data_IF_750572203654
#
_entry.id   IF_750572203654
#
_cell.length_a   1.000
_cell.length_b   1.000
_cell.length_c   1.000
_cell.angle_alpha   90.00
_cell.angle_beta   90.00
_cell.angle_gamma   90.00
#
_symmetry.space_group_name_H-M   'P 1'
#
loop_
_entity.id
_entity.type
_entity.pdbx_description
1 polymer ?
#
# COMPACT_ATOMS: atom_id res chain seq x y z
N UNK A 1 -21.93 -16.85 -19.37
CA UNK A 1 -20.83 -16.95 -20.58
C UNK A 1 -19.48 -16.88 -20.33
N UNK A 2 -18.24 -18.35 -19.93
CA UNK A 2 -16.88 -18.16 -19.35
C UNK A 2 -16.04 -16.95 -20.29
N UNK A 3 -15.55 -16.84 -18.81
CA UNK A 3 -14.13 -16.11 -19.36
C UNK A 3 -13.05 -16.24 -18.63
N UNK A 4 -11.90 -15.62 -19.02
CA UNK A 4 -10.66 -15.39 -17.56
C UNK A 4 -10.67 -14.23 -17.00
N UNK A 5 -9.91 -14.03 -16.20
CA UNK A 5 -9.34 -12.93 -15.13
C UNK A 5 -8.97 -11.93 -16.12
N UNK A 6 -7.97 -12.61 -16.41
CA UNK A 6 -7.16 -11.64 -17.82
C UNK A 6 -8.19 -11.19 -18.76
N UNK A 7 -9.12 -11.49 -19.01
CA UNK A 7 -10.04 -11.16 -20.09
C UNK A 7 -10.99 -9.63 -19.23
N UNK A 8 -11.39 -9.79 -17.95
CA UNK A 8 -12.10 -8.73 -17.40
C UNK A 8 -10.57 -8.07 -17.34
N UNK A 9 -9.54 -7.95 -16.36
CA UNK A 9 -8.56 -6.99 -16.42
C UNK A 9 -8.10 -6.14 -17.69
N UNK A 10 -8.56 -6.67 -18.99
CA UNK A 10 -7.99 -6.35 -20.12
C UNK A 10 -9.35 -5.11 -20.49
N UNK A 11 -9.97 -5.80 -20.11
CA UNK A 11 -11.54 -4.88 -20.21
C UNK A 11 -11.73 -3.63 -19.75
N UNK A 12 -10.81 -3.82 -18.39
CA UNK A 12 -11.00 -2.16 -17.17
C UNK A 12 -9.40 -1.68 -17.78
N UNK A 13 -8.68 -2.47 -18.22
CA UNK A 13 -7.65 -1.45 -18.51
C UNK A 13 -7.63 -0.71 -20.00
N UNK A 14 -8.73 -1.22 -20.62
CA UNK A 14 -9.30 0.03 -21.93
C UNK A 14 -9.76 1.10 -21.65
N UNK A 15 -10.53 0.94 -20.04
CA UNK A 15 -11.30 1.82 -19.56
C UNK A 15 -9.91 2.51 -18.22
N UNK A 16 -9.04 2.71 -18.25
CA UNK A 16 -8.01 3.06 -17.18
C UNK A 16 -8.17 4.86 -16.87
N UNK A 17 -8.93 5.43 -18.02
CA UNK A 17 -9.25 6.74 -17.20
C UNK A 17 -10.26 6.99 -16.08
N UNK A 18 -10.70 5.64 -15.90
CA UNK A 18 -11.88 5.89 -14.86
C UNK A 18 -11.16 5.61 -13.57
N UNK A 19 -10.01 4.52 -13.49
CA UNK A 19 -9.06 4.48 -12.55
C UNK A 19 -8.21 5.96 -11.98
N UNK A 20 -7.84 5.91 -12.91
CA UNK A 20 -7.07 7.84 -12.68
C UNK A 20 -7.83 8.78 -12.09
N UNK A 21 -9.17 8.84 -12.77
CA UNK A 21 -10.04 9.77 -12.36
C UNK A 21 -10.78 9.23 -10.88
N UNK A 22 -10.51 8.42 -10.53
CA UNK A 22 -10.93 7.82 -9.41
C UNK A 22 -9.73 7.95 -8.49
N UNK A 23 -8.27 7.43 -8.83
CA UNK A 23 -7.42 8.00 -7.90
C UNK A 23 -7.16 10.02 -8.05
N UNK A 24 -7.74 9.82 -8.74
CA UNK A 24 -8.01 11.68 -8.46
C UNK A 24 -8.82 12.48 -7.94
N UNK A 25 -9.25 11.76 -7.66
CA UNK A 25 -10.71 12.51 -6.78
C UNK A 25 -10.41 13.00 -5.77
N UNK A 26 -11.20 14.16 -5.32
CA UNK A 26 -10.57 14.98 -3.98
C UNK A 26 -10.68 14.12 -2.72
N UNK A 27 -11.67 13.16 -2.59
CA UNK A 27 -11.40 12.12 -1.74
C UNK A 27 -10.67 11.63 -1.31
N UNK A 28 -9.73 10.68 -2.38
CA UNK A 28 -8.66 9.93 -2.41
C UNK A 28 -7.29 11.01 -1.90
N UNK A 29 -6.98 12.37 -2.99
CA UNK A 29 -6.43 12.92 -2.89
C UNK A 29 -6.28 14.01 -1.29
N UNK A 30 -7.28 14.05 -0.75
CA UNK A 30 -7.54 14.71 0.56
C UNK A 30 -6.38 13.60 1.94
N UNK A 31 -6.61 12.60 1.47
CA UNK A 31 -6.00 11.44 2.32
C UNK A 31 -4.07 11.53 1.87
N UNK A 32 -3.96 12.32 1.04
CA UNK A 32 -2.56 12.35 0.43
C UNK A 32 -1.59 13.50 2.02
N UNK A 33 -2.53 14.59 2.16
CA UNK A 33 -2.13 15.09 3.55
C UNK A 33 -2.77 14.83 4.79
N UNK A 34 -3.16 13.84 5.32
CA UNK A 34 -3.50 12.84 6.52
C UNK A 34 -2.42 12.70 7.04
N UNK A 35 -1.58 12.87 7.64
CA UNK A 35 0.03 12.76 8.80
C UNK A 35 -0.63 11.04 8.99
N UNK A 36 -0.99 10.98 9.11
CA UNK A 36 -1.58 9.34 9.78
C UNK A 36 -1.36 8.35 8.59
N UNK A 37 -1.19 8.65 7.41
CA UNK A 37 -1.31 7.57 6.40
C UNK A 37 0.46 7.95 6.08
N UNK A 38 0.92 6.16 6.12
CA UNK A 38 2.49 5.85 5.65
C UNK A 38 2.31 5.80 4.45
N UNK A 39 1.76 5.48 3.38
CA UNK A 39 2.05 4.73 2.05
C UNK A 39 1.47 5.50 0.93
N UNK A 40 0.93 6.22 1.42
CA UNK A 40 0.48 6.84 -0.22
C UNK A 40 0.99 7.41 -1.23
N UNK A 41 0.66 6.15 -2.40
CA UNK A 41 1.59 5.77 -3.39
C UNK A 41 0.90 7.19 -4.24
N UNK A 42 1.96 7.71 -5.09
CA UNK A 42 2.28 8.83 -5.90
C UNK A 42 1.89 8.36 -7.22
N UNK A 43 0.94 7.96 -7.78
CA UNK A 43 0.93 7.23 -9.09
C UNK A 43 0.87 8.71 -10.46
N UNK A 44 1.48 7.83 -11.30
CA UNK A 44 0.89 8.92 -12.39
C UNK A 44 0.15 8.19 -13.87
N UNK A 45 -0.49 8.83 -14.78
CA UNK A 45 -1.35 8.09 -15.29
C UNK A 45 -0.20 6.53 -16.47
N UNK A 46 0.88 6.50 -16.38
CA UNK A 46 1.76 5.49 -16.73
C UNK A 46 1.66 4.43 -16.14
N UNK A 47 1.76 4.55 -14.73
CA UNK A 47 1.52 3.61 -13.78
C UNK A 47 0.31 2.94 -13.76
N UNK A 48 -0.95 3.55 -14.37
CA UNK A 48 -1.87 2.73 -14.10
C UNK A 48 -2.04 2.11 -15.41
N UNK A 49 -0.84 0.62 -15.64
CA UNK A 49 -0.67 0.00 -16.92
C UNK A 49 -1.57 -1.42 -16.24
N UNK A 50 -1.43 -2.40 -17.70
CA UNK A 50 -2.05 -3.09 -17.49
C UNK A 50 -1.62 -4.37 -16.18
N UNK A 51 -0.49 -4.39 -15.63
CA UNK A 51 0.06 -5.07 -14.42
C UNK A 51 -0.81 -4.52 -13.22
N UNK A 52 -1.00 -3.57 -13.03
CA UNK A 52 -1.47 -2.69 -12.15
C UNK A 52 -2.79 -2.87 -11.76
N UNK A 53 -3.34 -2.64 -13.27
CA UNK A 53 -5.03 -2.84 -13.27
C UNK A 53 -5.32 -4.48 -12.99
N UNK A 54 -4.93 -5.50 -13.69
CA UNK A 54 -4.26 -7.27 -13.19
C UNK A 54 -4.24 -7.58 -11.68
N UNK A 55 -3.65 -6.67 -11.31
CA UNK A 55 -3.41 -6.99 -9.98
C UNK A 55 -4.51 -6.00 -8.62
N UNK A 56 -4.84 -5.03 -9.37
CA UNK A 56 -6.36 -4.43 -8.05
C UNK A 56 -7.28 -5.64 -9.04
N UNK A 57 -7.55 -6.44 -9.71
CA UNK A 57 -9.15 -7.13 -9.74
C UNK A 57 -8.17 -8.74 -9.43
N UNK A 58 -7.22 -9.03 -8.98
CA UNK A 58 -7.22 -10.08 -8.01
C UNK A 58 -6.95 -9.56 -6.95
N UNK A 59 -6.81 -8.48 -6.13
CA UNK A 59 -7.33 -7.81 -4.61
C UNK A 59 -8.74 -7.58 -5.15
N UNK A 60 -9.56 -7.35 -5.82
CA UNK A 60 -11.03 -7.62 -5.07
C UNK A 60 -11.86 -8.80 -5.64
N UNK A 61 -11.03 -9.87 -6.06
CA UNK A 61 -11.61 -10.93 -5.94
C UNK A 61 -11.66 -11.25 -4.83
N UNK A 62 -9.94 -11.39 -3.71
CA UNK A 62 -9.58 -11.70 -2.99
C UNK A 62 -10.50 -11.22 -1.73
N UNK A 63 -10.95 -10.00 -1.68
CA UNK A 63 -11.33 -8.92 -0.91
C UNK A 63 -13.25 -10.03 -0.95
N UNK A 64 -13.24 -10.90 -1.40
CA UNK A 64 -14.75 -12.04 -1.25
C UNK A 64 -15.74 -11.22 -1.43
N UNK A 65 -16.00 -10.21 -2.44
CA UNK A 65 -17.47 -9.99 -3.41
C UNK A 65 -18.44 -10.96 -3.72
N UNK A 66 -18.11 -12.02 -3.54
CA UNK A 66 -18.93 -13.21 -4.18
C UNK A 66 -20.12 -13.24 -3.84
N UNK A 67 -20.92 -12.57 -2.70
CA UNK A 67 -22.26 -13.10 -2.35
C UNK A 67 -23.46 -12.46 -2.95
N UNK A 68 -23.17 -11.57 -3.82
CA UNK A 68 -24.26 -10.43 -4.66
C UNK A 68 -23.45 -10.24 -6.25
N UNK A 69 -23.33 -11.03 -5.95
CA UNK A 69 -22.13 -10.74 -8.13
C UNK A 69 -22.68 -11.36 -8.72
N UNK A 70 -23.15 -10.50 -9.95
CA UNK A 70 -23.19 -11.12 -11.78
C UNK A 70 -22.62 -11.87 -12.19
N UNK A 71 -21.50 -12.34 -11.70
CA UNK A 71 -20.57 -13.35 -11.69
C UNK A 71 -19.82 -14.22 -10.51
N UNK A 72 -19.85 -15.26 -10.88
CA UNK A 72 -19.38 -16.24 -10.41
C UNK A 72 -17.80 -16.80 -10.70
N UNK A 73 -16.78 -16.93 -9.76
CA UNK A 73 -15.60 -16.84 -9.57
C UNK A 73 -14.81 -18.11 -8.91
N UNK A 74 -14.19 -18.88 -9.95
CA UNK A 74 -13.52 -20.02 -9.40
C UNK A 74 -12.02 -19.92 -9.99
N UNK A 75 -11.59 -20.45 -8.65
CA UNK A 75 -10.31 -20.54 -8.77
C UNK A 75 -9.60 -21.50 -9.50
N UNK A 76 -8.82 -21.64 -10.53
CA UNK A 76 -8.08 -23.04 -11.65
C UNK A 76 -6.72 -22.90 -10.93
N UNK A 77 -6.28 -24.07 -9.89
CA UNK A 77 -4.64 -24.07 -9.70
C UNK A 77 -4.31 -22.47 -8.58
N UNK A 78 -2.91 -22.48 -8.82
CA UNK A 78 -2.34 -21.53 -8.27
C UNK A 78 -2.68 -20.64 -8.37
N UNK A 79 -2.66 -19.84 -9.28
CA UNK A 79 -2.65 -18.62 -9.80
C UNK A 79 -3.97 -17.82 -10.73
N UNK A 80 -4.46 -19.11 -12.11
CA UNK A 80 -6.03 -18.33 -12.88
C UNK A 80 -6.85 -18.52 -11.79
N UNK A 81 -7.77 -17.86 -12.68
CA UNK A 81 -9.15 -17.91 -12.19
C UNK A 81 -10.08 -17.92 -13.16
N UNK A 82 -11.22 -18.72 -13.52
CA UNK A 82 -12.33 -19.26 -13.96
C UNK A 82 -13.62 -18.07 -13.89
N UNK A 83 -13.50 -17.11 -14.87
CA UNK A 83 -15.11 -16.43 -14.30
C UNK A 83 -16.39 -16.78 -14.98
N UNK A 84 -17.69 -17.01 -14.61
CA UNK A 84 -18.42 -16.70 -15.06
C UNK A 84 -19.45 -16.06 -14.75
N UNK A 85 -19.95 -15.53 -16.16
CA UNK A 85 -21.30 -14.53 -15.85
C UNK A 85 -22.67 -15.37 -15.22
N UNK A 86 -23.48 -14.86 -14.25
CA UNK A 86 -24.93 -15.43 -14.12
C UNK A 86 -25.89 -15.28 -15.21
N UNK A 87 -26.84 -15.64 -15.24
CA UNK A 87 -27.91 -15.56 -16.63
C UNK A 87 -28.41 -14.30 -17.02
N UNK A 88 -28.50 -13.90 -17.75
CA UNK A 88 -28.99 -12.36 -17.51
C UNK A 88 -28.24 -11.28 -17.52
N UNK A 89 -27.12 -11.25 -17.03
CA UNK A 89 -25.82 -10.18 -16.46
C UNK A 89 -25.80 -9.71 -17.50
N UNK A 90 -24.97 -8.15 -17.50
CA UNK A 90 -24.64 -7.79 -18.67
C UNK A 90 -23.08 -7.35 -18.13
N UNK A 91 -21.96 -7.78 -18.81
CA UNK A 91 -20.72 -7.47 -18.50
C UNK A 91 -20.12 -6.04 -18.34
N UNK A 92 -20.79 -5.00 -19.17
CA UNK A 92 -20.96 -3.43 -18.24
C UNK A 92 -21.00 -4.07 -17.06
N UNK A 93 -22.35 -4.06 -16.48
CA UNK A 93 -22.28 -3.73 -15.04
C UNK A 93 -21.65 -4.31 -14.22
N UNK A 94 -21.00 -5.37 -14.31
CA UNK A 94 -20.05 -6.14 -13.58
C UNK A 94 -18.60 -5.17 -13.82
N UNK A 95 -18.20 -4.96 -15.14
CA UNK A 95 -17.29 -3.79 -15.37
C UNK A 95 -17.24 -2.53 -14.13
N UNK A 96 -18.07 -1.94 -14.17
CA UNK A 96 -18.93 -0.62 -13.68
C UNK A 96 -18.84 -0.88 -11.93
N UNK A 97 -19.20 -2.16 -11.89
CA UNK A 97 -19.03 -2.49 -10.26
C UNK A 97 -17.79 -2.32 -9.48
N UNK A 98 -16.94 -2.93 -10.65
CA UNK A 98 -15.18 -3.10 -10.51
C UNK A 98 -14.71 -1.91 -10.26
N UNK A 99 -15.52 -0.82 -11.08
CA UNK A 99 -14.51 0.37 -11.11
C UNK A 99 -15.12 1.06 -9.93
N UNK A 100 -16.32 1.06 -9.70
CA UNK A 100 -16.81 1.93 -8.11
C UNK A 100 -16.21 1.56 -7.00
N UNK A 101 -15.80 0.19 -7.05
CA UNK A 101 -15.36 -0.48 -5.61
C UNK A 101 -13.47 0.25 -6.15
N UNK A 102 -13.26 0.40 -6.75
CA UNK A 102 -11.86 0.61 -7.17
C UNK A 102 -11.34 1.53 -5.56
N UNK A 103 -12.05 2.89 -5.45
CA UNK A 103 -11.55 3.82 -4.36
C UNK A 103 -11.73 3.25 -3.07
N UNK A 104 -12.89 2.43 -2.77
CA UNK A 104 -12.92 1.96 -1.55
C UNK A 104 -11.60 0.85 -1.12
N UNK A 105 -11.39 0.52 -2.04
CA UNK A 105 -10.56 -0.71 -1.94
C UNK A 105 -9.12 -0.06 -1.93
N UNK A 106 -8.64 1.10 -3.04
CA UNK A 106 -7.42 1.45 -2.91
C UNK A 106 -7.57 2.33 -1.35
N UNK A 107 -8.77 2.82 -0.90
CA UNK A 107 -8.30 3.55 0.68
C UNK A 107 -8.62 2.50 1.60
N UNK A 108 -8.93 1.39 1.45
CA UNK A 108 -8.39 0.34 2.64
C UNK A 108 -7.20 -0.28 2.33
N UNK A 109 -6.35 -0.48 1.10
CA UNK A 109 -4.93 -0.62 1.37
C UNK A 109 -3.74 -0.15 1.72
N UNK A 110 -4.14 1.56 2.17
CA UNK A 110 -3.68 2.64 2.65
C UNK A 110 -2.72 1.98 3.85
N UNK A 111 -1.71 1.88 4.52
CA UNK A 111 -1.46 2.13 6.27
C UNK A 111 -1.44 3.37 6.52
N UNK A 112 -1.76 2.96 7.81
CA UNK A 112 -2.22 4.21 8.55
C UNK A 112 -1.08 3.89 10.23
N UNK A 113 -0.68 4.71 10.12
CA UNK A 113 0.09 5.25 12.04
C UNK A 113 -0.76 4.35 12.78
N UNK A 114 -0.87 3.30 13.49
CA UNK A 114 -1.22 3.21 15.15
C UNK A 114 -0.95 4.02 16.43
N UNK A 115 -1.76 5.18 16.17
CA UNK A 115 -1.48 5.67 17.51
C UNK A 115 -2.17 5.17 18.39
N UNK A 116 -1.31 4.34 19.25
CA UNK A 116 -1.57 2.98 20.48
C UNK A 116 -1.84 4.87 21.69
N UNK A 117 -3.30 5.28 21.77
CA UNK A 117 -4.04 6.14 22.55
C UNK A 117 -3.70 4.99 23.59
N UNK A 118 -2.67 4.87 24.58
CA UNK A 118 -2.29 5.01 26.19
C UNK A 118 -2.97 6.01 26.47
N UNK A 119 -4.11 6.40 27.19
CA UNK A 119 -4.38 7.29 28.16
C UNK A 119 -3.94 7.10 29.94
N UNK A 120 -2.58 6.81 29.93
CA UNK A 120 -2.21 7.24 31.15
C UNK A 120 -1.70 8.44 31.83
N UNK A 121 -3.36 9.08 31.91
CA UNK A 121 -3.46 9.89 32.69
C UNK A 121 -3.39 10.11 33.88
N UNK A 122 -1.76 10.25 34.77
CA UNK A 122 -1.86 10.08 36.07
C UNK A 122 -1.44 11.42 36.33
N UNK A 123 -2.52 12.06 36.98
CA UNK A 123 -1.98 13.33 37.52
C UNK A 123 -2.86 12.69 39.13
N UNK A 124 -1.42 12.82 40.21
CA UNK A 124 -1.64 13.32 41.74
C UNK A 124 -0.26 13.61 41.81
N UNK A 125 0.60 14.11 42.51
CA UNK A 125 0.07 15.72 43.32
C UNK A 125 0.93 16.11 43.71
N UNK A 126 1.28 17.15 44.29
CA UNK A 126 2.58 18.27 45.20
C UNK A 126 2.63 17.40 45.83
N UNK A 127 4.00 17.50 46.45
CA UNK A 127 4.35 16.86 47.57
C UNK A 127 6.41 16.91 48.19
N UNK A 128 6.95 17.75 47.69
CA UNK A 128 7.82 18.43 48.74
C UNK A 128 9.37 17.42 49.17
N UNK A 129 10.01 18.31 49.29
CA UNK A 129 11.90 18.36 49.58
C UNK A 129 12.29 16.81 49.96
N UNK A 130 13.25 16.59 49.61
CA UNK A 130 14.35 15.99 50.54
C UNK A 130 15.65 15.77 49.62
N UNK A 131 16.90 16.18 49.81
CA UNK A 131 18.35 16.42 49.73
C UNK A 131 18.85 14.90 49.19
N UNK A 132 19.50 14.39 48.69
CA UNK A 132 21.01 15.21 48.89
C UNK A 132 22.30 14.76 47.75
N UNK A 133 22.85 15.70 47.59
CA UNK A 133 24.19 15.68 46.52
C UNK A 133 25.52 14.62 46.54
N UNK A 134 26.46 14.55 46.01
CA UNK A 134 27.71 14.56 45.99
C UNK A 134 28.33 14.19 44.48
N UNK A 135 28.09 14.37 43.73
CA UNK A 135 29.63 14.90 42.75
C UNK A 135 30.86 14.08 42.58
N UNK A 136 31.38 14.27 41.78
CA UNK A 136 32.45 13.98 40.97
C UNK A 136 33.04 12.31 40.05
N UNK A 137 33.39 12.62 39.20
CA UNK A 137 34.08 13.46 38.72
C UNK A 137 35.18 12.46 37.46
N UNK A 138 36.16 12.95 36.88
CA UNK A 138 37.09 12.43 36.50
C UNK A 138 36.82 11.83 34.62
N UNK A 139 37.90 12.86 33.87
CA UNK A 139 38.30 12.46 32.47
C UNK A 139 39.29 11.55 32.21
N UNK A 140 39.52 11.48 31.05
CA UNK A 140 40.57 10.98 30.55
C UNK A 140 40.63 10.38 28.87
N UNK A 141 40.22 10.94 27.96
CA UNK A 141 41.91 11.50 27.33
C UNK A 141 42.86 10.27 26.64
N UNK A 142 42.83 10.21 25.25
CA UNK A 142 43.67 10.33 23.85
C UNK A 142 43.65 8.82 23.85
N UNK A 143 44.62 8.07 22.60
CA UNK A 143 45.26 9.02 21.77
C UNK A 143 45.38 7.72 20.40
N UNK A 144 44.80 8.00 19.43
CA UNK A 144 46.02 7.71 18.09
C UNK A 144 46.47 7.06 17.28
N UNK A 145 45.89 7.07 15.65
CA UNK A 145 46.49 6.53 14.69
C UNK A 145 46.72 4.66 14.65
N UNK A 146 46.88 4.52 13.21
CA UNK A 146 47.54 4.70 12.08
C UNK A 146 47.05 4.14 10.60
N UNK A 147 47.62 5.05 9.78
CA UNK A 147 47.11 4.82 8.23
C UNK A 147 48.15 4.01 7.42
N UNK A 148 47.70 3.27 6.47
CA UNK A 148 48.54 3.03 5.54
C UNK A 148 48.15 2.55 4.16
N UNK A 149 47.89 3.76 3.20
CA UNK A 149 47.23 3.27 1.97
C UNK A 149 48.57 1.94 0.65
N UNK A 150 47.90 2.18 0.18
CA UNK A 150 49.01 1.76 -1.13
C UNK A 150 47.99 0.94 -2.18
N UNK A 151 47.32 2.03 -3.30
CA UNK A 151 47.71 1.78 -4.53
C UNK A 151 47.53 0.32 -5.77
N UNK A 152 46.72 0.12 -6.56
CA UNK A 152 46.39 0.76 -7.98
C UNK A 152 47.48 -0.12 -8.39
N UNK A 153 47.27 -0.99 -9.86
CA UNK A 153 46.56 -0.85 -10.78
C UNK A 153 46.95 -2.55 -11.49
N UNK A 154 45.87 -2.90 -12.66
CA UNK A 154 45.75 -2.61 -13.75
C UNK A 154 45.32 -3.45 -14.76
N UNK A 155 44.05 -3.08 -16.04
CA UNK A 155 43.71 -3.52 -16.79
C UNK A 155 44.37 -4.64 -18.04
N UNK A 156 43.86 -5.61 -18.39
CA UNK A 156 44.11 -6.26 -19.55
C UNK A 156 42.96 -7.70 -20.16
N UNK A 157 41.90 -7.10 -21.02
CA UNK A 157 41.21 -8.37 -21.66
C UNK A 157 42.65 -8.89 -22.09
N UNK A 158 42.37 -10.46 -22.64
CA UNK A 158 41.49 -10.41 -23.99
C UNK A 158 40.24 -11.75 -23.76
#
# INVERSE_FOLDING_TARGET
MGFSLKYLAKRLYIKRHRFWNAYMSDEVQSKRADDTIINFPILSPADIDYEYVYAYVKDWVTKKYTDDLDIMIKKIGNDDYYCETKRGSLMNNILDRIHADYKEIFLGNLEKRVVDKNPEVVVKGPGDVGSLEVEEGSEGKLQAKQVKVSKKAKSTSP
#
